data_IF_210865588618
#
_entry.id   IF_210865588618
#
_cell.length_a   1.000
_cell.length_b   1.000
_cell.length_c   1.000
_cell.angle_alpha   90.00
_cell.angle_beta   90.00
_cell.angle_gamma   90.00
#
_symmetry.space_group_name_H-M   'P 1'
#
loop_
_entity.id
_entity.type
_entity.pdbx_description
1 polymer ?
#
# COMPACT_ATOMS: atom_id res chain seq x y z
N UNK A 1 -0.92 25.68 9.64
CA UNK A 1 -1.46 24.62 8.99
C UNK A 1 -1.82 23.73 10.25
N UNK A 2 -3.15 23.07 10.74
CA UNK A 2 -3.43 21.88 11.44
C UNK A 2 -1.97 20.98 11.44
N UNK A 3 -1.60 20.17 12.81
CA UNK A 3 -0.62 19.00 12.57
C UNK A 3 -1.38 17.64 12.07
N UNK A 4 -3.11 17.68 11.56
CA UNK A 4 -3.50 16.92 10.48
C UNK A 4 -3.64 17.20 9.33
N UNK A 5 -3.27 18.27 8.56
CA UNK A 5 -2.75 18.79 6.94
C UNK A 5 -1.63 18.30 6.67
N UNK A 6 -0.80 18.52 7.51
CA UNK A 6 0.59 18.55 7.72
C UNK A 6 0.98 16.25 7.28
N UNK A 7 -0.27 15.53 7.84
CA UNK A 7 0.39 14.15 8.45
C UNK A 7 0.29 13.67 6.59
N UNK A 8 -1.09 14.01 5.86
CA UNK A 8 -1.68 13.71 5.10
C UNK A 8 -0.82 13.73 3.95
N UNK A 9 0.27 14.41 3.83
CA UNK A 9 1.20 14.30 2.32
C UNK A 9 2.10 12.45 3.20
N UNK A 10 2.37 13.00 4.09
CA UNK A 10 3.31 11.27 5.08
C UNK A 10 2.68 10.07 4.40
N UNK A 11 1.36 9.92 4.74
CA UNK A 11 0.24 9.21 5.03
C UNK A 11 -0.02 8.40 3.61
N UNK A 12 -0.59 9.35 2.49
CA UNK A 12 -0.84 9.77 1.48
C UNK A 12 0.65 9.10 0.48
N UNK A 13 1.72 9.35 0.92
CA UNK A 13 3.15 8.91 0.67
C UNK A 13 3.50 7.66 0.69
N UNK A 14 3.46 7.42 2.39
CA UNK A 14 3.44 5.63 3.03
C UNK A 14 2.31 4.74 2.13
N UNK A 15 1.26 5.29 1.83
CA UNK A 15 0.18 4.47 1.25
C UNK A 15 1.25 3.97 0.31
N UNK A 16 1.52 4.88 -0.70
CA UNK A 16 1.67 4.73 -2.30
C UNK A 16 3.28 3.81 -2.14
N UNK A 17 3.72 4.24 -1.53
CA UNK A 17 5.43 3.47 -1.27
C UNK A 17 4.89 2.07 -0.89
N UNK A 18 4.29 1.74 -0.05
CA UNK A 18 3.22 0.27 0.03
C UNK A 18 3.06 -0.68 -0.48
N UNK A 19 2.03 0.09 -1.47
CA UNK A 19 1.27 -0.19 -2.47
C UNK A 19 2.64 -0.44 -4.14
N UNK A 20 3.54 0.28 -4.15
CA UNK A 20 4.60 -0.11 -4.74
C UNK A 20 5.40 -1.32 -4.24
N UNK A 21 5.85 -1.44 -2.77
CA UNK A 21 6.38 -2.50 -2.43
C UNK A 21 5.81 -3.66 -2.55
N UNK A 22 4.40 -3.75 -2.85
CA UNK A 22 3.40 -5.47 -2.92
C UNK A 22 3.80 -5.97 -4.42
N UNK A 23 3.67 -4.52 -5.55
CA UNK A 23 4.13 -4.51 -6.81
C UNK A 23 5.20 -5.62 -6.88
N UNK A 24 6.34 -5.07 -6.30
CA UNK A 24 7.77 -5.02 -6.45
C UNK A 24 7.91 -6.84 -6.10
N UNK A 25 7.73 -6.87 -5.10
CA UNK A 25 7.28 -8.65 -4.27
C UNK A 25 6.44 -9.49 -5.38
N UNK A 26 5.61 -8.82 -5.59
CA UNK A 26 4.90 -10.00 -6.72
C UNK A 26 5.94 -9.96 -7.91
N UNK A 27 6.20 -9.09 -8.26
CA UNK A 27 7.32 -8.79 -9.31
C UNK A 27 8.23 -10.16 -9.44
N UNK A 28 9.07 -10.19 -8.30
CA UNK A 28 10.03 -10.52 -7.59
C UNK A 28 9.79 -12.23 -7.46
N UNK A 29 8.47 -12.44 -6.82
CA UNK A 29 7.94 -13.76 -6.94
C UNK A 29 7.34 -14.20 -8.45
N UNK A 30 7.03 -13.82 -8.92
CA UNK A 30 6.89 -14.56 -10.51
C UNK A 30 8.03 -14.71 -11.44
N UNK A 31 9.23 -13.75 -10.79
CA UNK A 31 10.66 -14.02 -11.47
C UNK A 31 11.55 -15.06 -10.65
N UNK A 32 10.84 -15.38 -10.16
CA UNK A 32 11.66 -16.81 -9.13
C UNK A 32 10.70 -17.62 -8.95
N UNK A 33 9.74 -17.84 -10.03
CA UNK A 33 8.92 -18.96 -10.19
C UNK A 33 8.36 -19.52 -9.04
N UNK A 34 7.75 -18.47 -8.37
CA UNK A 34 7.19 -18.81 -7.09
C UNK A 34 8.04 -18.70 -5.69
N UNK A 35 7.31 -19.35 -4.69
CA UNK A 35 7.51 -19.48 -3.14
C UNK A 35 7.90 -21.24 -3.11
N UNK A 36 9.35 -21.30 -2.68
CA UNK A 36 9.65 -23.09 -2.30
C UNK A 36 10.38 -22.43 -0.84
N UNK A 37 9.64 -23.37 0.27
CA UNK A 37 10.11 -23.24 1.58
C UNK A 37 11.30 -24.00 2.10
N UNK A 38 11.82 -24.29 0.73
CA UNK A 38 13.84 -25.13 1.19
C UNK A 38 14.26 -23.76 1.26
N UNK A 39 15.48 -24.42 1.99
CA UNK A 39 16.41 -23.09 2.59
C UNK A 39 17.44 -22.21 1.16
N UNK A 40 17.57 -22.92 0.39
CA UNK A 40 18.43 -23.01 -0.80
C UNK A 40 17.47 -21.57 -1.81
N UNK A 41 16.30 -22.45 -2.17
CA UNK A 41 15.12 -21.42 -3.15
C UNK A 41 14.82 -20.60 -2.52
N UNK A 42 14.67 -20.43 -0.96
CA UNK A 42 14.26 -19.08 0.07
C UNK A 42 15.48 -18.18 -0.59
N UNK A 43 16.47 -18.87 -0.19
CA UNK A 43 17.85 -17.94 -0.25
C UNK A 43 17.78 -16.98 -1.49
N UNK A 44 17.80 -17.83 -2.40
CA UNK A 44 17.91 -16.77 -3.81
C UNK A 44 16.30 -16.37 -4.01
N UNK A 45 15.36 -16.62 -3.57
CA UNK A 45 14.19 -15.53 -3.72
C UNK A 45 14.18 -14.03 -2.75
N UNK A 46 15.16 -14.44 -1.25
CA UNK A 46 15.68 -13.28 -0.81
C UNK A 46 17.07 -12.14 -1.80
N UNK A 47 17.62 -12.95 -2.73
CA UNK A 47 18.36 -11.87 -2.93
C UNK A 47 17.92 -11.62 -4.48
N UNK A 48 16.76 -12.06 -5.01
CA UNK A 48 15.72 -11.85 -6.25
C UNK A 48 15.58 -10.18 -6.19
N UNK A 49 16.10 -9.46 -7.51
CA UNK A 49 16.11 -7.62 -7.52
C UNK A 49 14.75 -7.11 -6.99
N UNK A 50 14.15 -7.25 -7.67
CA UNK A 50 12.68 -7.38 -7.40
C UNK A 50 11.80 -7.19 -6.08
N UNK A 51 11.96 -8.49 -4.90
CA UNK A 51 12.08 -8.32 -4.31
C UNK A 51 12.91 -7.79 -2.95
N UNK A 52 14.12 -7.50 -3.19
CA UNK A 52 14.96 -6.73 -2.43
C UNK A 52 14.40 -5.28 -2.67
N UNK A 53 14.02 -5.17 -3.82
CA UNK A 53 13.58 -3.03 -4.05
C UNK A 53 12.04 -3.22 -3.09
N UNK A 54 11.17 -4.16 -3.52
CA UNK A 54 10.29 -4.26 -2.69
C UNK A 54 10.37 -3.91 -1.13
N UNK A 55 11.28 -4.92 -0.53
CA UNK A 55 11.75 -4.97 0.52
C UNK A 55 12.45 -3.50 1.06
N UNK A 56 13.04 -2.96 0.68
CA UNK A 56 13.77 -1.74 0.46
C UNK A 56 12.57 -0.38 0.71
N UNK A 57 11.62 -0.33 -0.62
CA UNK A 57 10.43 0.34 -0.69
C UNK A 57 9.57 0.03 1.00
N UNK A 58 9.35 -1.17 0.98
CA UNK A 58 8.82 -1.23 2.30
C UNK A 58 9.43 -0.76 3.32
N UNK A 59 10.31 -0.92 3.71
CA UNK A 59 10.97 -0.20 4.92
C UNK A 59 10.74 1.22 4.92
N UNK A 60 11.15 1.77 3.75
CA UNK A 60 11.03 3.33 3.43
C UNK A 60 9.60 3.73 3.86
N UNK A 61 8.32 3.15 3.33
CA UNK A 61 6.90 3.32 3.78
C UNK A 61 6.66 3.30 4.93
N UNK A 62 7.11 2.39 6.03
CA UNK A 62 7.12 2.08 7.91
C UNK A 62 7.52 3.44 8.25
N UNK A 63 8.82 4.29 7.76
CA UNK A 63 9.39 4.98 8.58
C UNK A 63 8.66 6.29 8.48
N UNK A 64 8.29 6.51 6.43
CA UNK A 64 7.23 7.94 6.57
C UNK A 64 5.81 7.52 7.37
N UNK A 65 5.20 6.25 7.26
CA UNK A 65 4.05 5.93 8.57
C UNK A 65 4.45 6.56 9.66
N UNK A 66 5.45 6.27 10.43
CA UNK A 66 6.07 6.16 11.34
C UNK A 66 5.50 7.78 11.65
N UNK A 67 6.38 8.53 10.62
CA UNK A 67 6.28 10.15 10.73
C UNK A 67 4.62 10.43 10.75
N UNK A 68 4.14 10.05 9.91
CA UNK A 68 2.35 10.28 9.80
C UNK A 68 1.96 9.86 11.35
N UNK A 69 2.13 8.99 11.65
CA UNK A 69 1.22 8.42 13.15
C UNK A 69 1.90 9.09 14.70
N UNK A 70 2.82 10.27 14.18
CA UNK A 70 3.67 11.02 15.31
C UNK A 70 2.37 12.28 15.06
N UNK A 71 2.16 12.58 14.35
CA UNK A 71 1.38 13.83 13.76
C UNK A 71 -0.15 13.79 14.44
N UNK A 72 -0.81 12.63 14.45
CA UNK A 72 -2.10 12.26 14.34
C UNK A 72 -2.54 10.94 15.02
N UNK A 73 -3.57 10.43 15.17
CA UNK A 73 -4.21 9.30 16.02
C UNK A 73 -4.09 8.39 14.97
N UNK A 74 -4.02 6.76 15.34
CA UNK A 74 -4.08 5.99 14.57
C UNK A 74 -5.82 5.88 13.78
N UNK A 75 -6.91 6.54 14.28
CA UNK A 75 -7.99 5.85 13.85
C UNK A 75 -8.26 7.48 13.05
N UNK A 76 -7.84 8.22 12.89
CA UNK A 76 -7.13 9.33 11.59
C UNK A 76 -6.54 8.90 10.58
N UNK A 77 -5.82 8.37 10.46
CA UNK A 77 -4.42 7.72 9.57
C UNK A 77 -5.28 6.47 9.18
N UNK A 78 -6.03 5.72 9.74
CA UNK A 78 -6.08 4.26 9.05
C UNK A 78 -7.08 4.39 7.94
N UNK A 79 -8.45 5.61 8.34
CA UNK A 79 -9.02 5.45 7.08
C UNK A 79 -8.40 5.92 5.44
N UNK A 80 -7.00 6.40 5.53
CA UNK A 80 -6.25 6.69 4.12
C UNK A 80 -5.65 5.12 3.86
N UNK A 81 -5.64 4.04 4.61
CA UNK A 81 -5.17 2.81 4.03
C UNK A 81 -5.72 2.54 2.70
N UNK A 82 -7.31 2.77 2.86
CA UNK A 82 -8.41 2.78 1.90
C UNK A 82 -7.55 2.95 0.33
N UNK A 83 -7.14 4.33 0.01
CA UNK A 83 -6.27 4.26 -0.83
C UNK A 83 -5.77 3.44 -1.53
N UNK A 84 -4.59 2.72 -0.75
CA UNK A 84 -3.81 1.77 -0.91
C UNK A 84 -4.45 0.53 -1.76
N UNK A 85 -5.73 0.19 -1.45
CA UNK A 85 -6.52 -0.92 -2.74
C UNK A 85 -6.43 -0.28 -3.78
N UNK A 86 -7.17 1.09 -3.81
CA UNK A 86 -6.69 1.73 -5.46
C UNK A 86 -5.47 1.84 -6.29
N UNK A 87 -4.65 2.22 -5.51
CA UNK A 87 -3.10 2.06 -5.69
C UNK A 87 -2.84 0.91 -6.22
N UNK A 88 -3.16 -0.12 -5.30
CA UNK A 88 -2.52 -1.71 -5.81
C UNK A 88 -3.16 -2.18 -6.74
N UNK A 89 -4.55 -1.89 -6.71
CA UNK A 89 -5.17 -2.19 -8.06
C UNK A 89 -4.62 -1.88 -9.07
N UNK A 90 -4.79 -0.29 -9.14
CA UNK A 90 -4.13 0.18 -10.59
C UNK A 90 -3.08 -0.57 -10.98
N UNK A 91 -2.10 -0.11 -10.01
CA UNK A 91 -0.25 -0.66 -10.35
C UNK A 91 -0.42 -1.98 -10.68
N UNK A 92 -1.09 -2.85 -9.94
CA UNK A 92 -1.33 -5.07 -10.52
C UNK A 92 -1.81 -4.58 -11.91
N UNK A 93 -2.60 -3.62 -12.41
CA UNK A 93 -3.44 -3.59 -13.33
C UNK A 93 -2.40 -3.29 -14.63
N UNK A 94 -1.49 -1.80 -14.19
CA UNK A 94 -0.39 -1.54 -15.01
C UNK A 94 1.01 -2.22 -15.08
N UNK A 95 1.49 -2.99 -14.07
CA UNK A 95 2.50 -3.21 -14.17
C UNK A 95 2.64 -5.06 -14.03
N UNK A 96 1.63 -5.33 -13.78
CA UNK A 96 1.88 -7.03 -13.76
C UNK A 96 0.72 -7.71 -14.80
N UNK A 97 -0.04 -7.03 -15.73
CA UNK A 97 -0.82 -7.06 -16.26
C UNK A 97 -2.36 -7.73 -15.75
N UNK A 98 -2.35 -7.58 -14.79
CA UNK A 98 -3.44 -8.25 -13.80
C UNK A 98 -5.18 -7.82 -14.15
N UNK A 99 -5.98 -8.60 -14.99
CA UNK A 99 -7.42 -8.24 -14.62
C UNK A 99 -8.16 -7.64 -13.69
N UNK A 100 -8.74 -6.83 -13.81
CA UNK A 100 -10.19 -6.69 -12.41
C UNK A 100 -11.15 -7.02 -12.88
N UNK A 101 -11.42 -7.78 -12.60
CA UNK A 101 -13.20 -7.89 -12.70
C UNK A 101 -14.16 -6.75 -12.47
N UNK A 102 -15.26 -6.40 -13.50
CA UNK A 102 -15.63 -5.40 -13.15
C UNK A 102 -16.39 -5.16 -11.51
N UNK A 103 -16.63 -6.46 -10.55
CA UNK A 103 -17.04 -6.30 -8.94
C UNK A 103 -15.84 -5.95 -8.78
N UNK A 104 -14.84 -6.17 -8.97
CA UNK A 104 -13.59 -5.68 -7.83
C UNK A 104 -13.54 -3.97 -8.08
N UNK A 105 -13.83 -3.64 -9.55
CA UNK A 105 -14.28 -1.70 -9.73
C UNK A 105 -15.35 -1.21 -8.30
N UNK A 106 -16.59 -1.92 -8.74
CA UNK A 106 -17.78 -1.46 -7.60
C UNK A 106 -17.17 -2.01 -6.53
N UNK A 107 -16.64 -2.54 -5.59
CA UNK A 107 -16.59 -3.21 -4.41
C UNK A 107 -15.30 -2.08 -3.64
N UNK A 108 -14.03 -1.20 -4.83
CA UNK A 108 -13.69 -0.34 -4.48
C UNK A 108 -14.30 0.89 -4.81
N UNK A 109 -15.04 1.12 -5.51
CA UNK A 109 -15.94 2.57 -5.48
C UNK A 109 -16.74 2.42 -4.02
N UNK A 110 -17.06 1.59 -3.22
CA UNK A 110 -17.74 1.33 -2.19
C UNK A 110 -16.64 1.42 -0.61
N UNK A 111 -15.84 0.96 -1.25
CA UNK A 111 -14.69 1.27 0.16
C UNK A 111 -14.18 2.99 0.05
N UNK A 112 -14.58 3.48 -1.23
CA UNK A 112 -13.98 5.22 -1.29
C UNK A 112 -14.95 6.09 -1.05
N UNK A 113 -16.22 5.23 -0.99
CA UNK A 113 -17.20 6.21 -0.45
C UNK A 113 -17.32 6.12 1.15
N UNK A 114 -16.91 4.87 1.78
CA UNK A 114 -17.11 4.85 2.73
C UNK A 114 -16.13 5.53 3.88
N UNK A 115 -14.93 5.28 3.43
CA UNK A 115 -13.34 6.85 3.62
C UNK A 115 -13.75 8.11 3.69
N UNK A 116 -14.69 8.32 2.44
CA UNK A 116 -15.62 9.96 2.12
C UNK A 116 -16.17 9.87 3.08
N UNK A 117 -17.16 9.03 3.53
CA UNK A 117 -18.45 9.43 4.79
C UNK A 117 -17.54 9.54 6.04
N UNK A 118 -16.87 8.84 6.79
CA UNK A 118 -16.01 8.86 7.82
C UNK A 118 -15.22 10.26 7.81
N UNK A 119 -14.61 10.45 6.59
CA UNK A 119 -13.65 11.71 6.65
C UNK A 119 -14.73 12.98 6.80
N UNK A 120 -15.99 12.74 6.47
CA UNK A 120 -17.26 13.77 6.61
C UNK A 120 -17.30 13.88 8.17
N UNK A 121 -17.77 12.53 8.68
CA UNK A 121 -18.17 12.58 10.46
C UNK A 121 -17.47 13.03 11.27
N UNK A 122 -16.55 13.42 10.66
CA UNK A 122 -15.09 14.08 12.07
C UNK A 122 -15.36 15.56 11.79
N UNK A 123 -16.11 15.91 11.03
CA UNK A 123 -15.92 17.39 10.99
C UNK A 123 -17.31 18.41 11.94
N UNK A 124 -17.53 17.31 12.65
CA UNK A 124 -19.03 17.94 13.37
C UNK A 124 -18.54 17.91 15.20
N UNK A 125 -17.19 17.84 15.85
CA UNK A 125 -16.56 18.05 16.60
C UNK A 125 -15.33 18.87 16.74
#
# INVERSE_FOLDING_TARGET
MSPNLKAIPLIVLGVLLNAAAQICLKKGLQAAGGMQLAAGPLFRLMLEPWVIAGLACYAVSVVVWLGALSMVQVNYAYPFLALGFIANALMARAFLGEAMTPMRWVALAVIVVGVGLQALSGRGH
#
